data_IF_640261146907
#
_entry.id   IF_640261146907
#
_cell.length_a   1.000
_cell.length_b   1.000
_cell.length_c   1.000
_cell.angle_alpha   90.00
_cell.angle_beta   90.00
_cell.angle_gamma   90.00
#
_symmetry.space_group_name_H-M   'P 1'
#
loop_
_entity.id
_entity.type
_entity.pdbx_description
1 polymer ?
#
# COMPACT_ATOMS: atom_id res chain seq x y z
N UNK A 1 14.95 -38.60 25.79
CA UNK A 1 14.87 -38.02 27.05
C UNK A 1 13.76 -36.67 26.35
N UNK A 2 12.70 -36.77 26.39
CA UNK A 2 11.52 -36.16 26.28
C UNK A 2 11.64 -34.47 27.40
N UNK A 3 11.41 -33.32 26.98
CA UNK A 3 10.98 -32.77 27.79
C UNK A 3 10.40 -31.35 27.14
N UNK A 4 9.20 -31.07 28.28
CA UNK A 4 7.85 -30.79 28.30
C UNK A 4 7.65 -29.29 27.84
N UNK A 5 6.48 -29.14 27.16
CA UNK A 5 5.97 -27.72 26.80
C UNK A 5 5.40 -26.91 28.24
N UNK A 6 5.83 -25.79 28.74
CA UNK A 6 5.04 -25.02 30.05
C UNK A 6 3.98 -23.71 28.88
N UNK A 7 3.12 -23.57 29.18
CA UNK A 7 2.40 -22.07 28.60
C UNK A 7 1.75 -22.04 30.06
N UNK A 8 1.60 -20.53 30.33
CA UNK A 8 1.26 -19.88 31.00
C UNK A 8 -0.22 -18.82 30.72
N UNK A 9 -1.26 -19.46 31.47
CA UNK A 9 -2.15 -18.35 30.99
C UNK A 9 -2.66 -17.97 32.93
N UNK A 10 -3.29 -16.59 32.76
CA UNK A 10 -3.28 -15.64 33.59
C UNK A 10 -4.76 -15.65 33.50
N UNK A 11 -5.90 -15.62 34.45
CA UNK A 11 -7.21 -15.62 34.55
C UNK A 11 -6.99 -14.37 36.08
N UNK A 12 -7.99 -13.36 36.06
CA UNK A 12 -8.39 -12.79 37.46
C UNK A 12 -9.86 -12.80 36.67
N UNK A 13 -10.31 -12.46 38.17
CA UNK A 13 -11.58 -12.84 38.44
C UNK A 13 -12.85 -11.47 38.88
N UNK A 14 -13.84 -11.44 38.68
CA UNK A 14 -15.02 -10.30 38.73
C UNK A 14 -15.31 -9.94 40.29
N UNK A 15 -15.67 -8.44 40.72
CA UNK A 15 -16.54 -8.11 41.37
C UNK A 15 -17.34 -7.37 41.33
N UNK A 16 -18.91 -7.54 41.63
CA UNK A 16 -19.91 -6.60 41.52
C UNK A 16 -20.26 -6.26 42.47
N UNK A 17 -20.63 -5.06 42.20
CA UNK A 17 -21.61 -4.05 43.21
C UNK A 17 -22.46 -3.52 42.90
N UNK A 18 -23.88 -3.23 42.87
CA UNK A 18 -25.11 -2.57 42.59
C UNK A 18 -25.22 -0.86 43.78
N UNK A 19 -25.64 -0.18 43.05
CA UNK A 19 -26.38 0.92 44.04
C UNK A 19 -27.70 1.16 42.93
N UNK A 20 -28.40 1.63 43.57
CA UNK A 20 -29.76 1.76 43.09
C UNK A 20 -30.05 3.32 42.62
N UNK A 21 -31.07 3.67 41.79
CA UNK A 21 -31.24 4.56 41.11
C UNK A 21 -32.01 6.20 41.66
N UNK A 22 -31.36 7.39 41.51
CA UNK A 22 -32.78 8.45 40.90
C UNK A 22 -32.00 9.99 40.42
N UNK A 23 -32.49 10.31 39.70
CA UNK A 23 -32.21 11.56 38.95
C UNK A 23 -32.44 12.13 37.86
N UNK A 24 -33.32 12.23 37.42
CA UNK A 24 -34.14 12.74 35.91
C UNK A 24 -33.68 14.32 36.22
N UNK A 25 -33.30 14.83 35.40
CA UNK A 25 -34.44 15.70 34.52
C UNK A 25 -33.19 16.94 33.73
N UNK A 26 -33.02 17.36 32.16
CA UNK A 26 -32.38 18.59 31.61
C UNK A 26 -31.64 18.35 30.96
N UNK A 27 -31.39 18.02 29.63
CA UNK A 27 -31.26 18.53 28.25
C UNK A 27 -30.59 19.98 28.27
N UNK A 28 -29.19 20.45 28.31
CA UNK A 28 -29.05 22.11 27.54
C UNK A 28 -28.20 21.51 26.70
N UNK A 29 -28.91 21.33 25.32
CA UNK A 29 -28.53 21.61 23.77
C UNK A 29 -27.14 22.31 24.00
N UNK A 30 -26.07 21.87 23.25
CA UNK A 30 -24.88 22.77 22.31
C UNK A 30 -24.00 22.03 22.16
N UNK A 31 -24.10 21.44 21.66
CA UNK A 31 -22.69 20.53 21.07
C UNK A 31 -23.07 20.84 20.03
N UNK A 32 -21.91 21.51 19.38
CA UNK A 32 -21.27 22.10 17.62
C UNK A 32 -20.95 20.27 17.15
N UNK A 33 -21.83 20.53 15.72
CA UNK A 33 -21.96 19.72 15.00
C UNK A 33 -20.16 19.98 14.84
N UNK A 34 -19.28 19.42 15.18
CA UNK A 34 -17.78 18.64 14.76
C UNK A 34 -17.65 17.70 13.49
N UNK A 35 -18.69 18.17 12.28
CA UNK A 35 -18.75 17.53 11.31
C UNK A 35 -17.57 17.72 10.91
N UNK A 36 -16.25 17.52 10.96
CA UNK A 36 -15.13 17.43 9.78
C UNK A 36 -15.24 15.86 9.55
N UNK A 37 -16.73 15.04 9.01
CA UNK A 37 -16.90 14.06 8.31
C UNK A 37 -15.86 15.10 6.64
N UNK A 38 -14.82 15.09 6.79
CA UNK A 38 -14.18 15.75 5.07
C UNK A 38 -13.97 13.89 4.21
N UNK A 39 -15.09 13.44 4.21
CA UNK A 39 -15.51 12.64 3.00
C UNK A 39 -14.37 11.64 2.63
N UNK A 40 -14.61 10.49 3.44
CA UNK A 40 -13.88 9.09 2.88
C UNK A 40 -14.33 8.95 2.03
N UNK A 41 -15.83 8.88 1.34
CA UNK A 41 -16.08 8.69 0.23
C UNK A 41 -15.47 9.30 -1.00
N UNK A 42 -15.27 10.43 -0.78
CA UNK A 42 -13.82 10.98 -2.13
C UNK A 42 -12.74 10.24 -1.83
N UNK A 43 -12.19 9.78 -0.66
CA UNK A 43 -11.03 8.92 -1.27
C UNK A 43 -11.46 7.53 -1.52
N UNK A 44 -12.33 7.18 -1.37
CA UNK A 44 -12.76 6.02 -1.92
C UNK A 44 -12.60 5.92 -3.32
N UNK A 45 -13.61 7.43 -3.86
CA UNK A 45 -13.78 7.51 -5.28
C UNK A 45 -12.53 7.37 -6.03
N UNK A 46 -11.44 8.14 -5.26
CA UNK A 46 -10.42 8.50 -6.15
C UNK A 46 -9.45 6.70 -5.63
N UNK A 47 -9.41 6.20 -5.24
CA UNK A 47 -9.50 4.53 -5.04
C UNK A 47 -9.94 3.23 -5.76
N UNK A 48 -11.12 4.09 -6.85
CA UNK A 48 -12.06 3.22 -7.41
C UNK A 48 -11.47 3.00 -9.03
N UNK A 49 -10.11 3.51 -8.87
CA UNK A 49 -9.47 3.01 -9.85
C UNK A 49 -8.18 2.18 -9.67
N UNK A 50 -7.72 2.14 -8.17
CA UNK A 50 -7.08 0.81 -8.08
C UNK A 50 -8.47 -0.58 -7.77
N UNK A 51 -9.24 -0.70 -8.37
CA UNK A 51 -10.28 -1.63 -7.73
C UNK A 51 -9.72 -3.16 -8.93
N UNK A 52 -9.43 -2.11 -10.42
CA UNK A 52 -9.15 -2.78 -11.49
C UNK A 52 -8.03 -3.34 -11.59
N UNK A 53 -7.06 -3.65 -11.04
CA UNK A 53 -6.34 -4.09 -11.09
C UNK A 53 -5.90 -5.47 -10.78
N UNK A 54 -6.10 -6.34 -11.62
CA UNK A 54 -5.76 -8.05 -11.68
C UNK A 54 -4.71 -8.24 -11.03
N UNK A 55 -4.63 -8.91 -9.87
CA UNK A 55 -3.40 -9.52 -9.44
C UNK A 55 -2.86 -10.64 -9.86
N UNK A 56 -2.02 -11.21 -10.42
CA UNK A 56 -1.26 -11.79 -10.99
C UNK A 56 -0.78 -13.31 -9.77
N UNK A 57 -1.07 -14.62 -10.17
CA UNK A 57 -0.99 -16.11 -9.52
C UNK A 57 0.29 -15.57 -8.45
N UNK A 58 0.59 -16.03 -7.42
CA UNK A 58 1.66 -15.90 -6.82
C UNK A 58 3.12 -16.48 -7.29
N UNK A 59 3.01 -17.09 -8.44
CA UNK A 59 4.25 -17.84 -8.81
C UNK A 59 4.56 -16.60 -10.03
N UNK A 60 3.80 -16.03 -10.63
CA UNK A 60 4.22 -14.81 -11.75
C UNK A 60 4.64 -13.91 -10.56
N UNK A 61 3.68 -13.50 -9.23
CA UNK A 61 4.72 -12.65 -8.46
C UNK A 61 6.14 -12.67 -8.20
N UNK A 62 6.42 -13.54 -7.68
CA UNK A 62 7.59 -14.61 -7.33
C UNK A 62 8.50 -14.02 -8.57
N UNK A 63 8.05 -14.37 -9.94
CA UNK A 63 9.10 -14.36 -10.71
C UNK A 63 9.74 -12.82 -11.40
N UNK A 64 7.86 -12.24 -11.12
CA UNK A 64 8.55 -11.01 -11.17
C UNK A 64 9.56 -9.78 -10.41
N UNK A 65 9.43 -10.25 -8.91
CA UNK A 65 10.16 -9.96 -8.07
C UNK A 65 11.69 -10.56 -7.75
N UNK A 66 12.17 -11.70 -8.87
CA UNK A 66 13.01 -12.12 -8.75
C UNK A 66 13.57 -11.61 -10.23
N UNK A 67 13.21 -11.24 -10.98
CA UNK A 67 13.34 -10.45 -12.23
C UNK A 67 14.01 -8.90 -11.77
N UNK A 68 13.18 -8.41 -10.80
CA UNK A 68 13.64 -6.82 -10.52
C UNK A 68 14.39 -7.20 -9.37
N UNK A 69 14.73 -8.18 -9.08
CA UNK A 69 16.12 -7.81 -7.92
C UNK A 69 17.13 -8.46 -8.39
N UNK A 70 17.31 -9.09 -9.78
CA UNK A 70 18.58 -9.50 -9.96
C UNK A 70 18.83 -8.92 -11.41
N UNK A 71 17.84 -7.88 -11.79
CA UNK A 71 18.22 -6.80 -12.94
C UNK A 71 19.36 -5.80 -12.80
N UNK A 72 20.33 -6.15 -13.82
CA UNK A 72 21.61 -5.15 -13.90
C UNK A 72 21.59 -4.52 -16.06
N UNK A 73 22.14 -3.65 -15.79
CA UNK A 73 22.80 -3.37 -17.04
C UNK A 73 23.37 -4.20 -18.07
N UNK A 74 23.58 -5.42 -17.23
CA UNK A 74 24.12 -6.53 -18.60
C UNK A 74 23.47 -7.67 -19.21
N UNK A 75 22.21 -8.06 -18.26
CA UNK A 75 21.39 -8.31 -18.37
C UNK A 75 20.12 -7.71 -18.66
N UNK A 76 19.76 -6.76 -19.13
CA UNK A 76 18.76 -5.60 -19.38
C UNK A 76 17.81 -6.50 -20.11
N UNK A 77 18.01 -6.66 -21.38
CA UNK A 77 17.29 -7.04 -22.70
C UNK A 77 16.85 -8.75 -22.32
N UNK A 78 17.55 -9.43 -21.40
CA UNK A 78 17.09 -10.56 -21.36
C UNK A 78 15.98 -10.67 -20.27
N UNK A 79 15.83 -9.85 -18.95
CA UNK A 79 15.16 -9.67 -18.22
C UNK A 79 13.62 -8.89 -18.68
N UNK A 80 13.85 -8.14 -19.98
CA UNK A 80 12.61 -7.37 -20.24
C UNK A 80 11.70 -8.97 -21.00
N UNK A 81 12.59 -9.46 -22.42
CA UNK A 81 12.04 -10.51 -22.51
C UNK A 81 11.33 -11.95 -21.24
N UNK A 82 12.17 -11.96 -20.91
CA UNK A 82 11.75 -12.78 -19.46
C UNK A 82 10.24 -12.10 -18.50
N UNK A 83 10.37 -10.75 -18.91
CA UNK A 83 9.23 -10.40 -18.03
C UNK A 83 8.12 -10.61 -19.30
N UNK A 84 8.39 -10.41 -20.56
CA UNK A 84 7.25 -9.94 -21.68
C UNK A 84 6.75 -11.87 -21.31
N UNK A 85 7.35 -13.02 -21.52
CA UNK A 85 6.95 -14.52 -21.65
C UNK A 85 5.54 -14.63 -20.59
N UNK A 86 6.61 -13.96 -19.19
CA UNK A 86 6.24 -14.36 -17.87
C UNK A 86 4.42 -13.92 -17.76
N UNK A 87 4.73 -12.73 -17.94
CA UNK A 87 3.62 -11.52 -17.80
C UNK A 87 2.44 -10.91 -18.80
N UNK A 88 1.23 -11.24 -18.29
CA UNK A 88 0.19 -11.53 -19.65
C UNK A 88 0.02 -10.01 -19.24
N UNK A 89 -0.41 -9.17 -20.44
CA UNK A 89 -0.81 -8.05 -21.02
C UNK A 89 -2.20 -7.30 -19.07
N UNK A 90 -3.15 -8.39 -18.86
CA UNK A 90 -4.28 -7.78 -18.19
C UNK A 90 -2.88 -7.57 -16.52
N UNK A 91 -2.26 -8.02 -16.10
CA UNK A 91 -1.33 -7.88 -15.00
C UNK A 91 -0.18 -6.75 -15.04
N UNK A 92 -0.01 -6.18 -16.43
CA UNK A 92 0.95 -4.80 -16.48
C UNK A 92 0.40 -3.60 -15.42
N UNK A 93 -0.85 -3.73 -15.09
CA UNK A 93 -0.90 -2.32 -14.16
C UNK A 93 -0.79 -3.06 -12.91
N UNK A 94 -0.64 -4.17 -12.53
CA UNK A 94 -0.19 -4.63 -11.20
C UNK A 94 1.35 -4.23 -11.36
N UNK A 95 1.76 -4.70 -12.00
CA UNK A 95 3.68 -4.37 -12.26
C UNK A 95 4.09 -3.30 -12.51
N UNK A 96 3.31 -2.50 -13.15
CA UNK A 96 3.37 -0.70 -12.83
C UNK A 96 3.75 -0.47 -11.21
N UNK A 97 2.13 -0.70 -10.81
CA UNK A 97 2.48 -0.74 -8.76
C UNK A 97 3.17 -1.60 -8.45
N UNK A 98 3.54 -2.67 -8.43
CA UNK A 98 4.84 -3.07 -8.26
C UNK A 98 6.59 -2.33 -8.37
N UNK A 99 6.24 -1.96 -9.49
CA UNK A 99 7.59 -1.10 -9.78
C UNK A 99 8.10 0.04 -9.01
N UNK A 100 6.55 1.30 -8.61
CA UNK A 100 6.66 2.05 -7.81
C UNK A 100 6.58 2.33 -6.49
N UNK A 101 5.72 0.96 -6.52
CA UNK A 101 5.15 1.47 -5.09
C UNK A 101 6.91 0.42 -3.93
N UNK A 102 7.04 -0.49 -4.21
CA UNK A 102 8.08 -1.64 -3.60
C UNK A 102 9.39 -1.36 -4.10
N UNK A 103 9.78 -1.01 -5.53
CA UNK A 103 11.16 -0.55 -5.85
C UNK A 103 11.54 0.84 -6.05
N UNK A 104 11.03 1.60 -7.04
CA UNK A 104 11.07 3.03 -7.26
C UNK A 104 11.42 3.81 -5.85
N UNK A 105 10.37 3.51 -5.07
CA UNK A 105 10.13 4.37 -3.60
C UNK A 105 11.20 4.07 -2.83
N UNK A 106 11.70 3.15 -2.58
CA UNK A 106 12.81 2.97 -1.77
C UNK A 106 14.42 2.51 -2.13
N UNK A 107 14.61 2.66 -3.44
CA UNK A 107 15.99 2.31 -4.36
C UNK A 107 16.05 3.35 -4.70
N UNK A 108 17.13 4.28 -4.55
CA UNK A 108 17.09 5.66 -5.32
C UNK A 108 18.41 4.96 -6.58
N UNK A 109 19.08 4.28 -5.91
CA UNK A 109 20.39 4.40 -6.06
C UNK A 109 19.82 3.13 -7.70
N UNK A 110 19.12 2.82 -8.00
CA UNK A 110 18.23 1.80 -9.09
C UNK A 110 17.57 3.14 -10.18
N UNK A 111 17.48 4.28 -9.95
CA UNK A 111 16.16 5.07 -10.73
C UNK A 111 16.70 4.74 -12.50
N UNK A 112 17.95 4.82 -12.52
CA UNK A 112 18.44 5.47 -13.64
C UNK A 112 18.49 3.42 -14.70
N UNK A 113 18.57 2.56 -13.58
CA UNK A 113 18.46 1.12 -13.87
C UNK A 113 17.19 1.06 -14.55
N UNK A 114 16.00 1.46 -13.66
CA UNK A 114 14.44 1.19 -13.92
C UNK A 114 14.42 1.90 -15.28
N UNK A 115 14.50 3.44 -15.48
CA UNK A 115 14.75 4.43 -16.46
C UNK A 115 15.09 3.41 -17.80
N UNK A 116 16.19 3.10 -17.81
CA UNK A 116 16.62 2.07 -18.65
C UNK A 116 15.77 1.06 -19.16
N UNK A 117 15.28 0.45 -18.60
CA UNK A 117 14.37 -0.82 -18.19
C UNK A 117 13.31 -0.42 -19.36
N UNK A 118 12.45 0.45 -18.81
CA UNK A 118 11.14 1.36 -19.72
C UNK A 118 11.62 1.12 -20.93
N UNK A 119 12.56 1.87 -21.04
CA UNK A 119 13.53 2.29 -22.71
C UNK A 119 13.67 1.22 -23.21
N UNK A 120 14.27 0.15 -23.07
CA UNK A 120 14.19 -1.54 -23.18
C UNK A 120 12.97 -1.96 -23.69
N UNK A 121 11.82 -1.78 -22.51
CA UNK A 121 10.62 -2.11 -22.43
C UNK A 121 9.95 -2.21 -24.05
N UNK A 122 10.19 -0.55 -24.25
CA UNK A 122 9.20 -0.03 -25.27
C UNK A 122 8.01 -0.30 -25.19
N UNK A 123 7.32 -0.07 -24.42
CA UNK A 123 5.73 -0.16 -24.13
C UNK A 123 5.27 0.92 -23.95
N UNK A 124 4.64 1.71 -24.54
CA UNK A 124 4.19 3.43 -24.20
C UNK A 124 3.32 3.29 -23.24
N UNK A 125 2.41 2.09 -23.51
CA UNK A 125 1.08 2.03 -22.59
C UNK A 125 1.48 1.49 -20.94
N UNK A 126 2.52 0.81 -20.98
CA UNK A 126 3.54 0.67 -19.67
C UNK A 126 3.71 1.78 -18.75
N UNK A 127 4.97 2.49 -19.63
CA UNK A 127 5.38 3.99 -19.18
C UNK A 127 4.20 4.51 -18.93
N UNK A 128 3.16 4.87 -19.26
CA UNK A 128 2.45 5.68 -18.99
C UNK A 128 1.57 5.16 -17.58
N UNK A 129 0.92 3.86 -17.48
CA UNK A 129 0.78 3.57 -15.85
C UNK A 129 1.79 3.91 -14.91
N UNK A 130 3.45 3.18 -15.51
CA UNK A 130 4.18 4.02 -14.38
C UNK A 130 4.77 5.29 -13.75
N UNK A 131 4.22 6.00 -15.24
CA UNK A 131 4.19 7.55 -14.69
C UNK A 131 2.82 7.63 -13.99
N UNK A 132 1.97 7.33 -13.86
CA UNK A 132 0.37 7.40 -13.17
C UNK A 132 0.40 7.12 -12.08
N UNK A 133 1.04 5.47 -11.42
CA UNK A 133 1.13 5.00 -10.65
C UNK A 133 2.28 5.86 -10.04
N UNK A 134 3.56 6.69 -10.04
CA UNK A 134 4.24 7.61 -9.78
C UNK A 134 3.94 8.84 -8.81
N UNK A 135 2.70 9.93 -9.83
CA UNK A 135 2.19 10.90 -9.60
C UNK A 135 1.51 10.16 -8.36
N UNK A 136 0.35 8.80 -8.46
CA UNK A 136 -0.48 9.16 -7.33
C UNK A 136 0.01 8.56 -5.98
N UNK A 137 1.47 7.62 -6.02
CA UNK A 137 2.30 7.59 -4.89
C UNK A 137 2.78 8.80 -4.39
N UNK A 138 3.39 10.10 -5.15
CA UNK A 138 3.43 10.82 -4.82
C UNK A 138 2.21 11.75 -3.79
N UNK A 139 1.02 11.76 -4.36
CA UNK A 139 0.59 12.67 -3.99
C UNK A 139 -0.24 12.05 -3.19
N UNK A 140 -0.39 10.73 -2.57
CA UNK A 140 -0.73 10.40 -1.04
C UNK A 140 0.69 10.38 -0.36
N UNK A 141 1.65 9.76 -0.70
CA UNK A 141 2.83 10.39 0.66
C UNK A 141 2.97 11.81 0.50
N UNK A 142 2.94 12.81 -0.29
CA UNK A 142 2.75 13.78 0.60
C UNK A 142 1.68 14.39 1.20
N UNK A 143 0.53 13.74 0.93
CA UNK A 143 -0.78 13.88 1.79
C UNK A 143 -0.74 12.85 3.05
N UNK A 144 0.17 12.11 3.05
CA UNK A 144 0.17 11.24 4.67
C UNK A 144 1.26 11.91 5.01
N UNK A 145 2.39 12.49 4.75
CA UNK A 145 3.44 13.32 5.02
C UNK A 145 2.89 14.69 5.39
N UNK A 146 1.93 15.52 5.26
CA UNK A 146 1.07 16.26 5.77
C UNK A 146 0.78 16.52 6.71
N UNK A 147 -0.44 15.07 6.73
CA UNK A 147 -0.95 13.94 8.20
C UNK A 147 -0.52 13.96 9.35
N UNK A 148 0.71 14.11 9.14
CA UNK A 148 1.71 13.14 9.74
C UNK A 148 2.13 13.86 11.15
N UNK A 149 1.50 13.54 12.61
CA UNK A 149 1.40 14.24 13.43
C UNK A 149 2.66 15.73 14.07
N UNK A 150 3.93 15.01 13.78
CA UNK A 150 5.30 15.96 13.86
C UNK A 150 4.82 17.26 13.09
N UNK A 151 4.16 17.38 12.11
CA UNK A 151 4.09 18.35 11.27
C UNK A 151 3.21 19.54 11.72
N UNK A 152 2.01 19.07 12.27
CA UNK A 152 0.94 19.73 13.16
C UNK A 152 1.35 20.51 14.52
N UNK A 153 2.89 20.15 15.11
CA UNK A 153 2.89 20.99 16.36
C UNK A 153 3.99 21.92 16.36
N UNK A 154 4.48 22.63 15.04
CA UNK A 154 4.45 23.59 14.54
C UNK A 154 4.15 25.09 14.93
#
# INVERSE_FOLDING_TARGET
VSTVVTTATTTTTVAKTAIAPVGRVSFKKDVPPSINTTNIDTLLVATDQTERIVEPPENVQEKIAFIFNNLSQSNMTQKVEELKETVKEEFMPWVSQYLVMKRVSIEPNFHSLYSNFLDTLKNAEFNKMVLNETYRNIKVGAIQSYFHPSVLQG
#
